data_IF_727683492158
#
_entry.id   IF_727683492158
#
_cell.length_a   1.000
_cell.length_b   1.000
_cell.length_c   1.000
_cell.angle_alpha   90.00
_cell.angle_beta   90.00
_cell.angle_gamma   90.00
#
_symmetry.space_group_name_H-M   'P 1'
#
loop_
_entity.id
_entity.type
_entity.pdbx_description
1 polymer ?
#
# COMPACT_ATOMS: atom_id res chain seq x y z
N UNK A 1 2.92 9.74 21.46
CA UNK A 1 1.96 8.51 22.32
C UNK A 1 1.70 8.92 23.13
N UNK A 2 0.38 8.19 24.24
CA UNK A 2 -0.07 8.74 24.75
C UNK A 2 0.88 8.09 26.56
N UNK A 3 0.16 8.65 27.39
CA UNK A 3 1.07 8.02 29.16
C UNK A 3 1.27 6.73 29.41
N UNK A 4 0.78 5.62 28.36
CA UNK A 4 0.70 3.97 28.55
C UNK A 4 1.68 3.67 27.65
N UNK A 5 2.20 4.44 26.71
CA UNK A 5 3.21 4.07 25.54
C UNK A 5 2.12 3.58 24.23
N UNK A 6 1.31 4.07 23.98
CA UNK A 6 0.30 3.87 23.06
C UNK A 6 0.76 4.85 21.80
N UNK A 7 1.07 4.33 20.82
CA UNK A 7 1.26 5.63 19.49
C UNK A 7 -0.22 4.68 18.52
N UNK A 8 0.03 6.04 17.52
CA UNK A 8 -0.83 5.93 16.36
C UNK A 8 -0.44 6.75 15.34
N UNK A 9 -0.63 6.03 14.25
CA UNK A 9 0.02 6.93 13.06
C UNK A 9 -1.05 6.39 11.85
N UNK A 10 -1.21 7.61 11.31
CA UNK A 10 -2.18 7.34 9.86
C UNK A 10 -1.40 7.51 8.40
N UNK A 11 -1.53 6.54 7.52
CA UNK A 11 -1.31 7.29 5.79
C UNK A 11 -2.41 7.16 5.30
N UNK A 12 -2.12 8.07 4.00
CA UNK A 12 -3.87 8.45 3.62
C UNK A 12 -2.81 7.90 2.15
N UNK A 13 -3.22 7.23 1.27
CA UNK A 13 -3.12 7.00 0.11
C UNK A 13 -4.19 7.07 -1.28
N UNK A 14 -4.54 8.51 -1.44
CA UNK A 14 -5.56 9.24 -1.79
C UNK A 14 -6.13 8.92 -3.62
N UNK A 15 -4.95 8.42 -3.82
CA UNK A 15 -4.96 6.83 -4.97
C UNK A 15 -4.12 5.91 -5.03
N UNK A 16 -4.85 5.02 -5.25
CA UNK A 16 -3.92 3.58 -4.93
C UNK A 16 -4.17 3.08 -6.54
N UNK A 17 -3.20 2.86 -7.28
CA UNK A 17 -3.60 2.56 -8.83
C UNK A 17 -3.19 1.42 -8.64
N UNK A 18 -3.75 0.19 -8.26
CA UNK A 18 -3.78 -0.83 -8.49
C UNK A 18 -4.60 -1.18 -9.41
N UNK A 19 -4.05 -2.25 -10.22
CA UNK A 19 -5.29 -3.07 -11.40
C UNK A 19 -5.67 -4.49 -10.49
N UNK A 20 -6.65 -5.08 -11.04
CA UNK A 20 -7.28 -5.94 -10.65
C UNK A 20 -6.57 -7.12 -10.20
N UNK A 21 -7.37 -7.62 -8.87
CA UNK A 21 -6.34 -9.02 -8.11
C UNK A 21 -6.38 -8.90 -6.93
N UNK A 22 -5.34 -9.76 -6.28
CA UNK A 22 -5.58 -9.73 -4.74
C UNK A 22 -4.48 -9.36 -3.77
N UNK A 23 -4.25 -7.99 -3.24
CA UNK A 23 -3.36 -7.37 -2.73
C UNK A 23 -3.19 -8.03 -1.06
N UNK A 24 -2.25 -7.65 -0.36
CA UNK A 24 -2.29 -7.65 1.09
C UNK A 24 -1.07 -6.41 1.69
N UNK A 25 -1.78 -5.98 2.64
CA UNK A 25 -0.99 -4.87 3.56
C UNK A 25 -0.33 -5.92 4.19
N UNK A 26 1.12 -5.50 4.74
CA UNK A 26 2.21 -5.63 5.73
C UNK A 26 2.39 -4.25 6.13
N UNK A 27 2.72 -4.27 7.97
CA UNK A 27 3.08 -3.05 8.08
C UNK A 27 4.55 -3.53 9.07
N UNK A 28 5.26 -2.64 9.31
CA UNK A 28 6.25 -2.98 9.67
C UNK A 28 6.43 -1.47 10.86
N UNK A 29 6.54 -2.02 12.00
CA UNK A 29 7.46 -0.67 12.87
C UNK A 29 9.01 -0.88 12.88
N UNK A 30 9.47 0.08 12.34
CA UNK A 30 10.69 0.14 11.96
C UNK A 30 11.23 0.94 13.30
N UNK A 31 12.59 0.88 13.94
CA UNK A 31 13.45 2.03 14.43
C UNK A 31 13.43 3.20 13.81
N UNK A 32 14.50 4.54 14.60
CA UNK A 32 14.63 5.49 13.64
C UNK A 32 15.00 5.50 12.34
N UNK A 33 16.02 4.45 12.28
CA UNK A 33 16.68 4.82 11.45
C UNK A 33 16.61 3.81 10.25
N UNK A 34 15.32 3.26 10.43
CA UNK A 34 14.97 2.24 9.84
C UNK A 34 15.40 0.39 8.99
N UNK A 35 16.44 0.51 9.68
CA UNK A 35 17.76 -0.49 10.04
C UNK A 35 17.10 -1.80 10.73
N UNK A 36 16.29 -1.96 11.70
CA UNK A 36 16.09 -2.82 12.79
C UNK A 36 14.37 -3.00 12.80
N UNK A 37 13.75 -3.83 12.29
CA UNK A 37 12.38 -4.02 12.67
C UNK A 37 11.56 -4.41 13.95
N UNK A 38 11.10 -3.70 14.91
CA UNK A 38 10.47 -3.79 16.48
C UNK A 38 9.60 -4.66 15.90
N UNK A 39 8.52 -4.51 15.31
CA UNK A 39 7.23 -5.59 14.98
C UNK A 39 6.59 -5.75 13.66
N UNK A 40 6.23 -6.62 13.14
CA UNK A 40 5.49 -7.24 11.89
C UNK A 40 4.45 -7.38 11.96
N UNK A 41 3.13 -6.59 11.28
CA UNK A 41 1.70 -7.52 11.02
C UNK A 41 2.07 -7.76 9.65
N UNK A 42 1.93 -8.79 9.54
CA UNK A 42 2.40 -9.57 8.25
C UNK A 42 1.00 -9.87 8.09
N UNK A 43 0.76 -9.32 6.12
CA UNK A 43 -0.53 -9.58 5.29
C UNK A 43 -1.92 -9.29 6.09
N UNK A 44 -1.84 -8.35 7.21
CA UNK A 44 -2.85 -7.95 8.15
C UNK A 44 -4.14 -7.76 7.55
N UNK A 45 -4.32 -7.32 6.10
CA UNK A 45 -5.19 -6.45 5.21
C UNK A 45 -4.95 -7.45 3.49
N UNK A 46 -6.42 -7.80 3.81
CA UNK A 46 -6.43 -8.20 2.17
C UNK A 46 -7.20 -7.19 1.18
N UNK A 47 -6.78 -6.98 0.14
CA UNK A 47 -7.56 -5.66 -0.97
C UNK A 47 -7.78 -7.03 -2.11
N UNK A 48 -9.19 -7.05 -2.26
CA UNK A 48 -9.89 -7.73 -3.65
C UNK A 48 -10.07 -6.25 -4.17
N UNK A 49 -9.08 -6.02 -5.27
CA UNK A 49 -9.19 -4.98 -6.38
C UNK A 49 -9.91 -5.30 -7.60
N UNK A 50 -10.98 -4.71 -8.30
CA UNK A 50 -11.67 -5.09 -9.27
C UNK A 50 -11.37 -3.52 -10.48
N UNK A 51 -11.79 -3.71 -11.49
CA UNK A 51 -11.39 -3.48 -12.57
C UNK A 51 -12.54 -2.88 -13.99
N UNK A 52 -12.86 -2.31 -14.41
CA UNK A 52 -13.38 -1.82 -15.53
C UNK A 52 -12.31 -1.41 -16.66
N UNK A 53 -12.01 -1.91 -17.74
CA UNK A 53 -10.91 -1.83 -18.79
C UNK A 53 -10.24 -3.32 -19.00
N UNK A 54 -9.24 -3.37 -20.01
CA UNK A 54 -8.42 -3.98 -20.49
C UNK A 54 -6.95 -3.89 -20.19
N UNK A 55 -6.66 -2.73 -19.48
CA UNK A 55 -5.73 -2.83 -18.70
C UNK A 55 -4.06 -4.02 -18.04
N UNK A 56 -3.49 -3.98 -18.37
CA UNK A 56 -2.89 -5.48 -17.81
C UNK A 56 -1.73 -4.71 -16.89
N UNK A 57 -1.21 -5.52 -16.08
CA UNK A 57 0.07 -5.30 -15.30
C UNK A 57 -0.93 -5.18 -13.82
N UNK A 58 0.27 -4.57 -13.35
CA UNK A 58 -0.25 -4.25 -11.81
C UNK A 58 -0.69 -2.60 -11.18
N UNK A 59 0.12 -2.20 -11.84
CA UNK A 59 -0.55 -0.44 -11.50
C UNK A 59 -0.72 0.16 -13.18
N UNK A 60 -1.85 1.13 -12.83
CA UNK A 60 -2.00 1.90 -13.67
C UNK A 60 -1.09 3.15 -13.63
N UNK A 61 -0.20 3.68 -14.58
CA UNK A 61 0.83 4.42 -14.53
C UNK A 61 0.07 5.19 -15.83
N UNK A 62 -0.15 6.93 -15.11
CA UNK A 62 -0.23 7.96 -15.97
C UNK A 62 0.48 8.10 -17.50
N UNK A 63 0.20 7.59 -18.65
CA UNK A 63 0.37 7.76 -19.90
C UNK A 63 -1.01 8.12 -21.33
N UNK A 64 -0.23 8.56 -21.95
CA UNK A 64 -0.83 8.89 -23.15
C UNK A 64 -0.37 8.35 -24.42
N UNK A 65 -1.12 8.09 -25.55
CA UNK A 65 -1.17 7.12 -26.25
C UNK A 65 -0.71 8.77 -28.01
N UNK A 66 0.36 8.36 -28.12
CA UNK A 66 0.74 9.28 -29.24
C UNK A 66 0.67 8.67 -30.67
N UNK A 67 -0.06 9.54 -31.66
CA UNK A 67 -0.21 9.00 -32.99
C UNK A 67 0.58 9.78 -34.11
N UNK A 68 1.58 8.50 -34.29
CA UNK A 68 2.35 8.85 -35.35
C UNK A 68 2.09 9.63 -36.19
#
# INVERSE_FOLDING_TARGET
MDAQGHGRCVVVFPALPLLKGRYSITSYLFCEKGLHIYDLADQSISLDVTQQGVEQGVVTLKHAWLTA
#
